data_IF_486492827277
#
_entry.id   IF_486492827277
#
_cell.length_a   1.000
_cell.length_b   1.000
_cell.length_c   1.000
_cell.angle_alpha   90.00
_cell.angle_beta   90.00
_cell.angle_gamma   90.00
#
_symmetry.space_group_name_H-M   'P 1'
#
loop_
_entity.id
_entity.type
_entity.pdbx_description
1 polymer ?
#
# COMPACT_ATOMS: atom_id res chain seq x y z
N UNK A 1 19.98 4.34 -4.70
CA UNK A 1 18.04 4.14 -4.49
C UNK A 1 17.88 5.45 -4.77
N UNK A 2 16.79 5.19 -5.94
CA UNK A 2 16.41 6.28 -6.87
C UNK A 2 14.99 6.67 -5.80
N UNK A 3 14.99 8.01 -5.53
CA UNK A 3 13.93 8.57 -4.74
C UNK A 3 13.60 9.13 -5.88
N UNK A 4 12.35 8.95 -6.49
CA UNK A 4 11.45 9.54 -6.89
C UNK A 4 10.34 10.48 -6.09
N UNK A 5 10.14 11.57 -6.59
CA UNK A 5 9.33 12.40 -5.22
C UNK A 5 7.75 12.05 -5.94
N UNK A 6 7.55 11.53 -5.57
CA UNK A 6 5.73 11.56 -5.62
C UNK A 6 5.26 10.17 -5.60
N UNK A 7 5.76 9.23 -4.99
CA UNK A 7 4.86 8.15 -5.45
C UNK A 7 3.39 8.14 -5.24
N UNK A 8 3.20 6.97 -6.15
CA UNK A 8 1.82 7.34 -6.56
C UNK A 8 1.17 6.60 -5.63
N UNK A 9 -0.38 6.78 -4.76
CA UNK A 9 -0.55 6.47 -3.37
C UNK A 9 -2.48 6.50 -3.66
N UNK A 10 -2.98 5.08 -2.65
CA UNK A 10 -4.09 5.82 -2.73
C UNK A 10 -4.44 5.28 -1.22
N UNK A 11 -5.69 5.58 -0.48
CA UNK A 11 -6.71 5.39 0.44
C UNK A 11 -7.20 3.97 0.38
N UNK A 12 -6.95 2.68 1.19
CA UNK A 12 -7.35 1.67 1.40
C UNK A 12 -8.16 2.01 2.69
N UNK A 13 -9.52 1.10 3.10
CA UNK A 13 -10.23 0.38 4.63
C UNK A 13 -10.33 -0.76 4.54
N UNK A 14 -10.07 -1.69 5.77
CA UNK A 14 -10.33 -2.79 6.06
C UNK A 14 -11.61 -2.50 6.19
N UNK A 15 -12.24 -3.56 5.14
CA UNK A 15 -13.54 -4.27 5.49
C UNK A 15 -13.36 -5.79 5.20
N UNK A 16 -14.27 -6.30 5.45
CA UNK A 16 -14.20 -7.92 5.77
C UNK A 16 -13.70 -8.59 4.69
N UNK A 17 -13.46 -8.55 3.05
CA UNK A 17 -13.10 -8.85 2.00
C UNK A 17 -11.28 -9.37 2.27
N UNK A 18 -11.04 -10.12 1.62
CA UNK A 18 -9.86 -10.59 1.72
C UNK A 18 -9.07 -10.13 0.59
N UNK A 19 -9.75 -8.88 -0.11
CA UNK A 19 -9.10 -8.28 -1.17
C UNK A 19 -8.56 -6.67 -0.89
N UNK A 20 -7.73 -6.60 -1.46
CA UNK A 20 -7.13 -5.15 -1.88
C UNK A 20 -7.37 -4.09 -3.30
N UNK A 21 -8.52 -3.83 -2.86
CA UNK A 21 -8.63 -3.02 -4.46
C UNK A 21 -7.58 -2.47 -4.76
N UNK A 22 -6.94 -2.22 -5.52
CA UNK A 22 -6.05 -0.99 -6.45
C UNK A 22 -6.33 0.01 -7.12
N UNK A 23 -6.72 1.22 -6.92
CA UNK A 23 -7.92 2.19 -7.87
C UNK A 23 -7.60 2.41 -9.07
N UNK A 24 -8.35 2.56 -9.74
CA UNK A 24 -8.19 2.37 -11.35
C UNK A 24 -7.55 3.47 -12.18
N UNK A 25 -7.96 4.87 -11.65
CA UNK A 25 -6.96 5.81 -11.81
C UNK A 25 -5.90 5.63 -11.53
N UNK A 26 -5.02 5.50 -10.26
CA UNK A 26 -4.07 5.30 -9.90
C UNK A 26 -3.34 4.38 -10.77
N UNK A 27 -3.71 3.06 -11.27
CA UNK A 27 -3.26 2.54 -12.42
C UNK A 27 -3.03 3.21 -13.91
N UNK A 28 -3.94 3.70 -13.66
CA UNK A 28 -3.86 4.26 -15.32
C UNK A 28 -3.08 5.94 -15.42
N UNK A 29 -2.90 6.42 -14.92
CA UNK A 29 -2.51 7.93 -14.62
C UNK A 29 -0.96 7.20 -13.80
N UNK A 30 -0.34 6.22 -14.09
CA UNK A 30 1.37 6.22 -13.40
C UNK A 30 1.15 4.85 -14.58
N UNK A 31 0.49 4.39 -15.41
CA UNK A 31 0.36 3.41 -16.31
C UNK A 31 1.37 1.81 -15.94
N UNK A 32 0.88 1.48 -14.36
CA UNK A 32 1.41 0.94 -13.20
C UNK A 32 1.38 -0.99 -14.11
N UNK A 33 2.25 -1.34 -13.68
CA UNK A 33 2.48 -2.87 -15.00
C UNK A 33 2.50 -3.64 -13.20
N UNK A 34 2.09 -4.72 -13.52
CA UNK A 34 1.69 -5.70 -12.66
C UNK A 34 2.40 -6.82 -12.50
N UNK A 35 2.98 -7.34 -11.90
CA UNK A 35 3.62 -8.68 -11.85
C UNK A 35 2.57 -9.82 -11.22
N UNK A 36 3.10 -11.17 -11.21
CA UNK A 36 1.46 -12.12 -10.48
C UNK A 36 1.85 -11.92 -9.48
N UNK A 37 2.62 -11.71 -8.65
CA UNK A 37 3.08 -11.55 -7.12
C UNK A 37 3.27 -9.72 -6.56
N UNK A 38 2.99 -9.28 -5.90
CA UNK A 38 3.65 -8.04 -5.04
C UNK A 38 3.61 -8.29 -3.10
N UNK A 39 4.53 -7.62 -2.79
CA UNK A 39 4.68 -7.62 -1.24
C UNK A 39 3.80 -6.35 -0.96
N UNK A 40 2.92 -6.45 0.31
CA UNK A 40 1.98 -5.74 1.01
C UNK A 40 3.12 -5.62 2.59
N UNK A 41 3.69 -4.36 2.93
CA UNK A 41 4.70 -4.06 3.69
C UNK A 41 4.01 -3.16 4.85
N UNK A 42 3.81 -3.51 5.57
CA UNK A 42 3.51 -2.61 6.98
C UNK A 42 4.43 -2.07 7.40
N UNK A 43 3.97 -0.49 7.45
CA UNK A 43 5.22 -0.03 7.92
C UNK A 43 4.86 0.70 8.99
N UNK A 44 5.03 0.11 10.40
CA UNK A 44 4.74 0.39 11.62
C UNK A 44 5.32 2.11 12.37
N UNK A 45 5.02 2.89 11.55
CA UNK A 45 5.22 4.29 11.21
C UNK A 45 4.15 4.66 12.52
N UNK A 46 5.08 4.63 14.18
CA UNK A 46 4.16 5.28 15.46
C UNK A 46 3.92 6.80 14.34
N UNK A 47 2.45 6.94 14.33
CA UNK A 47 2.16 8.58 14.10
C UNK A 47 2.77 9.31 13.09
N UNK A 48 1.80 8.72 11.94
CA UNK A 48 1.17 9.49 10.90
C UNK A 48 -0.12 10.23 10.96
N UNK A 49 0.19 11.58 11.84
CA UNK A 49 -1.37 12.55 11.77
C UNK A 49 -1.77 12.63 10.74
N UNK A 50 -3.07 12.98 10.45
CA UNK A 50 -3.88 12.77 9.03
C UNK A 50 -3.11 14.18 8.07
N UNK A 51 -2.50 15.12 8.90
CA UNK A 51 -2.31 16.63 8.74
C UNK A 51 -0.65 16.42 7.97
N UNK A 52 -0.07 15.72 7.86
CA UNK A 52 1.42 15.21 8.09
C UNK A 52 1.97 14.94 7.20
N UNK A 53 0.70 13.86 6.54
CA UNK A 53 0.64 13.11 4.90
C UNK A 53 1.84 13.68 4.28
N UNK A 54 1.62 15.27 3.66
CA UNK A 54 2.42 15.98 2.82
C UNK A 54 3.49 15.90 3.25
N UNK A 55 4.29 15.75 4.51
CA UNK A 55 5.41 16.04 4.91
C UNK A 55 5.81 14.60 4.94
N UNK A 56 5.22 13.75 4.90
CA UNK A 56 6.08 12.21 5.08
C UNK A 56 6.69 11.76 4.08
N UNK A 57 6.48 12.66 2.60
CA UNK A 57 6.94 12.18 1.48
C UNK A 57 8.37 12.28 1.30
N UNK A 58 8.99 13.13 2.63
CA UNK A 58 10.46 13.44 3.11
C UNK A 58 10.88 12.60 3.72
N UNK A 59 9.84 11.50 5.09
CA UNK A 59 10.37 10.69 6.20
C UNK A 59 10.38 9.34 5.01
N UNK A 60 11.72 8.93 3.91
CA UNK A 60 12.47 7.98 3.51
C UNK A 60 13.28 7.61 4.22
N UNK A 61 13.26 6.82 5.05
CA UNK A 61 14.62 6.10 5.57
C UNK A 61 14.31 5.52 7.42
N UNK A 62 12.89 6.06 8.05
CA UNK A 62 12.57 4.78 9.51
C UNK A 62 12.08 3.91 9.47
N UNK A 63 12.49 2.57 8.49
CA UNK A 63 12.21 1.76 8.92
C UNK A 63 12.98 0.87 9.96
N UNK A 64 11.64 0.92 11.28
CA UNK A 64 11.93 -0.12 11.82
C UNK A 64 11.98 -1.65 11.31
N UNK A 65 12.91 -2.46 12.48
CA UNK A 65 13.35 -3.44 11.73
C UNK A 65 12.25 -4.74 11.91
N UNK A 66 11.10 -4.44 12.37
CA UNK A 66 9.71 -5.12 12.41
C UNK A 66 9.19 -4.87 11.54
N UNK A 67 9.23 -5.32 10.11
CA UNK A 67 8.18 -4.97 9.29
C UNK A 67 7.29 -6.29 9.10
N UNK A 68 5.99 -6.26 9.09
CA UNK A 68 4.90 -7.38 8.51
C UNK A 68 4.64 -7.10 6.93
N UNK A 69 5.80 -8.26 6.22
CA UNK A 69 6.03 -8.27 4.96
C UNK A 69 4.42 -9.66 4.47
N UNK A 70 3.70 -9.23 3.64
CA UNK A 70 2.87 -10.72 2.94
C UNK A 70 2.70 -10.15 1.82
N UNK A 71 3.49 -11.58 1.16
CA UNK A 71 3.22 -11.71 -0.79
C UNK A 71 2.08 -12.32 -0.77
N UNK A 72 1.05 -11.14 -2.03
CA UNK A 72 -0.14 -11.69 -2.13
C UNK A 72 -0.33 -11.80 -3.99
N UNK A 73 -1.31 -12.39 -4.07
CA UNK A 73 -1.10 -12.75 -5.84
C UNK A 73 -2.13 -11.69 -5.97
N UNK A 74 -1.80 -10.67 -7.20
CA UNK A 74 -2.26 -9.71 -8.09
C UNK A 74 -3.73 -10.80 -8.81
N UNK A 75 -4.63 -9.89 -8.90
CA UNK A 75 -5.58 -10.53 -9.97
C UNK A 75 -6.11 -9.51 -10.65
N UNK A 76 -6.89 -9.33 -12.19
CA UNK A 76 -7.51 -8.54 -12.80
C UNK A 76 -8.74 -9.16 -13.27
N UNK A 77 -9.63 -8.15 -13.49
CA UNK A 77 -11.18 -8.43 -14.30
C UNK A 77 -10.57 -7.92 -15.49
N UNK A 78 -11.83 -8.37 -16.20
CA UNK A 78 -12.07 -8.23 -17.66
C UNK A 78 -12.52 -6.84 -18.28
N UNK A 79 -12.89 -6.17 -16.78
CA UNK A 79 -13.12 -4.55 -16.69
C UNK A 79 -12.08 -3.53 -16.68
N UNK A 80 -11.06 -4.06 -16.50
CA UNK A 80 -9.24 -3.88 -15.65
C UNK A 80 -9.18 -3.10 -14.13
N UNK A 81 -10.34 -3.54 -13.44
CA UNK A 81 -10.13 -3.73 -11.67
C UNK A 81 -8.82 -4.95 -11.77
N UNK A 82 -7.76 -4.40 -10.79
CA UNK A 82 -6.88 -4.76 -9.98
C UNK A 82 -7.12 -4.46 -8.95
N UNK A 83 -6.89 -6.51 -7.93
CA UNK A 83 -6.84 -6.27 -6.82
C UNK A 83 -5.72 -7.31 -6.15
N UNK A 84 -5.09 -6.97 -4.75
CA UNK A 84 -4.27 -8.16 -3.93
C UNK A 84 -5.13 -9.09 -3.20
N UNK A 85 -4.82 -10.32 -3.67
CA UNK A 85 -5.43 -11.92 -2.47
C UNK A 85 -4.33 -11.55 -1.06
N UNK A 86 -5.18 -11.51 -0.10
CA UNK A 86 -4.42 -11.36 1.42
C UNK A 86 -4.49 -10.79 1.94
N UNK A 87 -4.94 -9.39 1.65
CA UNK A 87 -5.75 -8.26 2.61
C UNK A 87 -5.71 -8.66 4.06
N UNK A 88 -7.20 -9.11 4.08
CA UNK A 88 -7.65 -9.54 5.41
C UNK A 88 -6.52 -10.30 6.68
N UNK A 89 -5.86 -11.12 5.81
CA UNK A 89 -4.25 -12.39 6.32
C UNK A 89 -3.60 -10.98 6.78
N UNK A 90 -3.05 -9.74 6.08
CA UNK A 90 -2.23 -8.77 6.58
C UNK A 90 -2.64 -7.41 7.12
N UNK A 91 -3.88 -7.27 7.41
CA UNK A 91 -4.79 -6.52 8.23
C UNK A 91 -4.23 -7.27 9.53
N UNK A 92 -5.17 -8.37 9.63
CA UNK A 92 -4.70 -9.48 10.90
C UNK A 92 -3.58 -9.28 11.35
N UNK A 93 -2.49 -9.89 10.65
CA UNK A 93 -1.00 -9.64 11.36
C UNK A 93 -0.90 -8.39 11.65
N UNK A 94 -0.96 -7.33 10.80
CA UNK A 94 -0.55 -5.81 11.17
C UNK A 94 -1.19 -5.10 12.23
N UNK A 95 -2.57 -5.74 12.55
CA UNK A 95 -3.53 -5.24 13.66
C UNK A 95 -3.88 -3.93 13.12
N UNK A 96 -4.51 -3.74 11.69
CA UNK A 96 -5.44 -3.12 11.12
C UNK A 96 -7.04 -3.58 11.55
N UNK A 97 -7.49 -2.63 12.08
CA UNK A 97 -8.81 -2.55 12.20
C UNK A 97 -9.64 -1.72 11.39
N UNK A 98 -11.30 -1.93 11.48
CA UNK A 98 -11.78 -1.20 10.80
C UNK A 98 -12.26 0.48 10.77
N UNK A 99 -11.60 0.79 11.73
CA UNK A 99 -11.32 2.17 12.66
C UNK A 99 -10.33 3.06 11.58
N UNK A 100 -9.25 2.05 11.49
CA UNK A 100 -8.00 2.22 11.16
C UNK A 100 -8.08 3.29 9.47
N UNK A 101 -7.59 3.70 8.85
CA UNK A 101 -7.82 4.51 7.63
C UNK A 101 -5.73 3.98 6.92
N UNK A 102 -5.96 3.35 5.59
CA UNK A 102 -4.95 2.93 5.32
C UNK A 102 -4.19 3.83 4.35
N UNK A 103 -2.87 4.34 4.33
CA UNK A 103 -2.40 4.66 2.61
C UNK A 103 -1.56 3.67 1.92
N UNK A 104 -1.85 3.59 1.24
CA UNK A 104 -1.06 2.07 0.28
C UNK A 104 0.03 3.12 -0.55
N UNK A 105 0.93 3.63 -0.55
CA UNK A 105 2.50 3.77 -1.14
C UNK A 105 2.57 2.88 -2.40
N UNK A 106 2.78 3.11 -3.71
CA UNK A 106 2.82 2.19 -4.69
C UNK A 106 5.04 2.71 -5.21
N UNK A 107 5.32 1.49 -4.49
CA UNK A 107 6.81 1.64 -4.70
C UNK A 107 6.88 1.00 -6.20
N UNK A 108 7.76 1.28 -6.98
CA UNK A 108 8.08 0.97 -8.41
C UNK A 108 9.35 0.19 -8.54
N UNK A 109 9.92 -0.77 -9.03
CA UNK A 109 10.75 -1.49 -9.55
C UNK A 109 11.12 -0.72 -11.23
N UNK A 110 11.90 -0.64 -11.45
CA UNK A 110 12.61 0.07 -12.67
C UNK A 110 11.30 0.74 -13.42
N UNK A 111 10.87 1.92 -12.73
CA UNK A 111 9.91 2.75 -12.90
C UNK A 111 8.42 2.54 -13.25
N UNK A 112 8.02 1.60 -13.54
CA UNK A 112 6.83 1.37 -14.27
C UNK A 112 6.23 -0.19 -13.53
N UNK A 113 7.03 -1.62 -13.07
CA UNK A 113 6.58 -2.64 -12.47
C UNK A 113 6.43 -2.05 -11.12
N UNK A 114 5.37 -2.36 -10.23
CA UNK A 114 5.04 -2.71 -9.21
C UNK A 114 5.85 -3.81 -8.52
N UNK A 115 6.91 -3.20 -7.12
CA UNK A 115 7.61 -3.84 -6.08
C UNK A 115 7.05 -4.75 -5.41
N UNK A 116 6.07 -3.35 -4.82
CA UNK A 116 5.87 -3.51 -3.73
C UNK A 116 4.61 -2.35 -3.41
N UNK A 117 3.45 -2.56 -2.46
CA UNK A 117 2.98 -2.34 -1.70
C UNK A 117 3.33 -1.82 -0.34
N UNK A 118 3.88 -0.58 -0.43
CA UNK A 118 4.50 0.28 1.57
C UNK A 118 2.91 0.81 2.03
N UNK A 119 2.01 0.18 3.29
CA UNK A 119 1.32 0.36 3.94
C UNK A 119 1.45 1.12 5.35
N UNK A 120 1.08 2.74 5.28
CA UNK A 120 0.87 2.96 6.32
C UNK A 120 -0.35 3.35 6.74
N UNK A 121 -0.50 3.08 8.18
CA UNK A 121 -1.71 2.84 8.89
C UNK A 121 -1.95 4.12 9.63
N UNK A 122 -3.03 4.66 9.64
CA UNK A 122 -3.54 5.72 10.29
C UNK A 122 -3.90 6.04 11.14
N UNK A 123 -4.06 5.84 12.53
CA UNK A 123 -4.64 6.41 13.52
C UNK A 123 -5.71 7.04 14.10
N UNK A 124 -6.67 7.54 13.81
CA UNK A 124 -7.56 8.41 15.13
C UNK A 124 -7.32 8.06 16.34
N UNK A 125 -6.66 9.11 16.67
CA UNK A 125 -6.34 9.06 18.40
C UNK A 125 -7.84 9.74 19.11
#
# INVERSE_FOLDING_TARGET
MYIQPGNPYFYAKHYRPNELYILKNVVKDFCLCFTKHISLVCCHCKDVRGNEIAACHHILAQINTTHIEKRGEIRKWKDGRVFELGWADFCRKSKITENDRCLCEVVLHGGKSIEMLRVHVIRNE
#
